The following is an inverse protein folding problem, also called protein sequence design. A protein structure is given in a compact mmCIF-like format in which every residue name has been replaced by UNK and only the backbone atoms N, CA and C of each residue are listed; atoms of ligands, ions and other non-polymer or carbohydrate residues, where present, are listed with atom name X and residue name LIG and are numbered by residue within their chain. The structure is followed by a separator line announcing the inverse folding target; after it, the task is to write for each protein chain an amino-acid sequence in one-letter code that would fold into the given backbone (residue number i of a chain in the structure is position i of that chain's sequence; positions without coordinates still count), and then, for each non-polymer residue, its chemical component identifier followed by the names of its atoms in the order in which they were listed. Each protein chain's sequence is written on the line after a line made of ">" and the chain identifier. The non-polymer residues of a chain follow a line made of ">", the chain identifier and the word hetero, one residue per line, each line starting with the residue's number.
data_IF_331310473865
#
_entry.id   IF_331310473865
#
_cell.length_a   1.000
_cell.length_b   1.000
_cell.length_c   1.000
_cell.angle_alpha   90.00
_cell.angle_beta   90.00
_cell.angle_gamma   90.00
#
_symmetry.space_group_name_H-M   'P 1'
#
loop_
_entity.id
_entity.type
_entity.pdbx_description
1 polymer ?
#
# COMPACT_ATOMS: atom_id res chain seq x y z
N UNK A 1 -63.01 -31.42 9.58
CA UNK A 1 -62.06 -32.39 8.96
C UNK A 1 -61.50 -30.92 8.38
N UNK A 2 -61.86 -29.50 7.68
CA UNK A 2 -61.51 -28.98 6.86
C UNK A 2 -59.86 -27.96 7.60
N UNK A 3 -60.60 -27.40 8.89
CA UNK A 3 -60.09 -26.56 9.86
C UNK A 3 -58.50 -26.89 9.96
N UNK A 4 -58.08 -28.13 10.26
CA UNK A 4 -56.85 -28.90 10.50
C UNK A 4 -55.92 -28.99 9.00
N UNK A 5 -56.95 -29.50 7.88
CA UNK A 5 -56.17 -28.99 6.55
C UNK A 5 -55.40 -28.12 6.35
N UNK A 6 -56.58 -27.30 6.15
CA UNK A 6 -56.16 -25.55 6.26
C UNK A 6 -54.75 -25.09 6.79
N UNK A 7 -55.41 -25.18 8.25
CA UNK A 7 -54.14 -24.84 9.09
C UNK A 7 -52.65 -25.54 8.86
N UNK A 8 -52.62 -26.82 8.29
CA UNK A 8 -51.11 -27.55 8.21
C UNK A 8 -51.05 -27.02 6.75
N UNK A 9 -51.90 -26.14 5.54
CA UNK A 9 -51.53 -25.65 4.50
C UNK A 9 -50.72 -24.26 5.05
N UNK A 10 -51.17 -23.79 5.62
CA UNK A 10 -50.72 -22.35 5.91
C UNK A 10 -49.78 -22.23 7.04
N UNK A 11 -49.65 -23.52 8.19
CA UNK A 11 -48.15 -23.71 8.34
C UNK A 11 -46.67 -23.73 7.26
N UNK A 12 -47.19 -24.74 6.66
CA UNK A 12 -46.36 -25.33 5.67
C UNK A 12 -46.06 -24.05 4.39
N UNK A 13 -46.95 -23.61 4.60
CA UNK A 13 -46.93 -21.88 2.94
C UNK A 13 -46.16 -21.24 4.31
N UNK A 14 -45.98 -20.81 5.53
CA UNK A 14 -45.26 -20.07 6.30
C UNK A 14 -44.05 -20.41 6.30
N UNK A 15 -44.13 -22.34 6.62
CA UNK A 15 -42.66 -22.22 6.95
C UNK A 15 -41.66 -22.25 5.36
N UNK A 16 -42.29 -22.00 4.34
CA UNK A 16 -41.63 -22.21 2.48
C UNK A 16 -41.07 -20.61 2.29
N UNK A 17 -41.93 -19.70 2.68
CA UNK A 17 -41.81 -18.28 3.20
C UNK A 17 -40.51 -17.98 4.28
N UNK A 18 -40.51 -18.75 5.38
CA UNK A 18 -39.38 -18.40 6.31
C UNK A 18 -37.75 -18.89 5.50
N UNK A 19 -38.19 -19.99 4.83
CA UNK A 19 -36.90 -20.53 4.53
C UNK A 19 -36.46 -19.77 3.36
N UNK A 20 -36.95 -19.05 2.72
CA UNK A 20 -36.70 -17.92 1.68
C UNK A 20 -35.70 -16.95 1.78
N UNK A 21 -35.72 -16.42 3.09
CA UNK A 21 -34.82 -15.37 4.35
C UNK A 21 -33.59 -16.13 4.88
N UNK A 22 -32.90 -16.97 4.35
CA UNK A 22 -31.78 -17.16 5.00
C UNK A 22 -30.96 -17.06 3.54
N UNK A 23 -31.27 -16.69 2.75
CA UNK A 23 -29.86 -16.76 1.91
C UNK A 23 -29.38 -14.86 1.08
N UNK A 24 -29.29 -14.31 2.70
CA UNK A 24 -28.21 -13.09 2.10
C UNK A 24 -27.13 -12.74 3.38
N UNK A 25 -26.69 -14.05 3.74
CA UNK A 25 -25.57 -13.51 3.82
C UNK A 25 -23.78 -14.48 3.61
N UNK A 26 -24.20 -14.69 2.69
CA UNK A 26 -22.83 -15.13 1.94
C UNK A 26 -21.73 -14.47 2.21
N UNK A 27 -20.28 -14.56 3.46
CA UNK A 27 -19.42 -13.64 3.89
C UNK A 27 -18.58 -13.38 2.77
N UNK A 28 -18.36 -12.31 2.42
CA UNK A 28 -17.61 -12.38 1.17
C UNK A 28 -16.37 -12.44 1.28
N UNK A 29 -16.17 -13.38 0.29
CA UNK A 29 -15.00 -13.76 0.07
C UNK A 29 -13.66 -13.50 -0.72
N UNK A 30 -12.90 -13.45 -0.26
CA UNK A 30 -11.27 -12.42 -1.14
C UNK A 30 -11.17 -13.46 -2.62
N UNK A 31 -11.40 -13.43 -3.56
CA UNK A 31 -10.79 -13.96 -4.29
C UNK A 31 -9.54 -13.50 -5.47
N UNK A 32 -9.33 -12.14 -5.72
CA UNK A 32 -8.21 -11.63 -6.21
C UNK A 32 -7.38 -10.57 -5.48
N UNK A 33 -6.57 -10.98 -5.25
CA UNK A 33 -4.85 -10.08 -4.46
C UNK A 33 -3.90 -9.29 -5.64
N UNK A 34 -3.97 -8.11 -5.81
CA UNK A 34 -2.85 -7.75 -6.61
C UNK A 34 -1.52 -7.45 -5.19
N UNK A 35 -0.58 -8.11 -5.76
CA UNK A 35 0.68 -7.59 -4.60
C UNK A 35 1.54 -6.63 -5.07
N UNK A 36 1.71 -5.36 -4.72
CA UNK A 36 2.98 -4.63 -5.54
C UNK A 36 3.79 -4.32 -5.09
N UNK A 37 5.29 -4.85 -5.90
CA UNK A 37 6.19 -4.58 -5.50
C UNK A 37 6.76 -3.09 -5.54
N UNK A 38 6.80 -2.49 -4.82
CA UNK A 38 6.99 -0.89 -4.69
C UNK A 38 8.93 -0.54 -5.38
N UNK A 39 8.49 0.37 -5.66
CA UNK A 39 9.77 0.97 -7.26
C UNK A 39 10.25 0.09 -7.91
N UNK A 40 11.25 0.06 -8.26
CA UNK A 40 11.66 -1.16 -9.57
C UNK A 40 12.68 -0.30 -10.60
N UNK A 41 13.56 -1.31 -10.96
CA UNK A 41 14.37 -0.58 -12.50
C UNK A 41 15.03 0.47 -12.09
N UNK A 42 15.35 1.64 -12.94
CA UNK A 42 15.44 2.69 -12.39
C UNK A 42 14.93 3.77 -11.25
N UNK A 43 13.93 3.19 -10.87
CA UNK A 43 13.59 3.48 -9.78
C UNK A 43 13.99 2.53 -8.46
N UNK A 44 14.89 3.12 -7.38
CA UNK A 44 15.11 2.59 -6.48
C UNK A 44 15.20 3.02 -4.84
N UNK A 45 14.60 3.99 -5.02
CA UNK A 45 13.64 5.02 -4.03
C UNK A 45 15.01 5.26 -2.51
N UNK A 46 14.64 4.11 -1.34
CA UNK A 46 15.75 4.48 0.03
C UNK A 46 16.83 3.16 -0.33
N UNK A 47 17.75 3.58 0.19
CA UNK A 47 18.97 2.62 0.52
C UNK A 47 19.11 2.64 1.87
N UNK A 48 19.51 1.59 1.99
CA UNK A 48 20.23 0.76 3.21
C UNK A 48 21.25 1.20 2.96
N UNK A 49 22.34 0.35 4.23
CA UNK A 49 23.58 0.25 4.47
C UNK A 49 23.90 -0.82 3.47
N UNK A 50 23.23 -2.06 3.08
CA UNK A 50 23.55 -2.74 2.00
C UNK A 50 22.69 -3.41 0.99
N UNK A 51 21.28 -2.59 0.79
CA UNK A 51 20.15 -3.12 0.26
C UNK A 51 19.34 -1.82 -0.46
N UNK A 52 18.64 -2.08 -1.40
CA UNK A 52 18.11 -0.71 -1.46
C UNK A 52 16.61 -1.54 -1.16
N UNK A 53 15.22 -0.22 -1.29
CA UNK A 53 14.29 -0.95 -0.97
C UNK A 53 13.11 -1.66 -2.50
N UNK A 54 13.56 -1.37 -3.81
CA UNK A 54 13.21 -2.64 -4.75
C UNK A 54 13.37 -3.48 -4.19
N UNK A 55 14.73 -4.26 -3.96
CA UNK A 55 15.11 -5.49 -3.96
C UNK A 55 14.44 -6.13 -2.96
N UNK A 56 14.52 -5.18 -1.40
CA UNK A 56 13.93 -5.64 -1.11
C UNK A 56 12.43 -5.94 -0.49
N UNK A 57 11.42 -4.84 -1.54
CA UNK A 57 10.33 -4.96 -1.54
C UNK A 57 9.99 -6.19 -2.28
N UNK A 58 10.63 -6.06 -3.73
CA UNK A 58 10.13 -7.47 -4.45
C UNK A 58 10.40 -8.48 -4.20
N UNK A 59 11.38 -8.89 -2.86
CA UNK A 59 11.41 -10.47 -1.99
C UNK A 59 10.53 -10.73 -1.32
N UNK A 60 9.68 -9.42 -0.26
CA UNK A 60 8.57 -9.80 0.42
C UNK A 60 7.66 -9.93 -0.65
N UNK A 61 7.06 -9.09 -1.60
CA UNK A 61 6.31 -9.42 -2.24
C UNK A 61 5.91 -10.71 -2.77
N UNK A 62 6.99 -11.49 -3.47
CA UNK A 62 7.58 -12.79 -3.71
C UNK A 62 7.14 -13.86 -2.81
N UNK A 63 7.70 -13.39 -1.36
CA UNK A 63 7.28 -14.51 -0.14
C UNK A 63 6.21 -14.29 0.19
N UNK A 64 5.48 -13.08 0.14
CA UNK A 64 4.10 -13.11 1.13
C UNK A 64 2.96 -13.48 -0.31
N UNK A 65 3.18 -13.47 -1.78
CA UNK A 65 2.30 -13.99 -2.43
C UNK A 65 2.13 -15.48 -2.63
N UNK A 66 3.42 -16.12 -2.41
CA UNK A 66 3.65 -17.55 -1.75
C UNK A 66 2.97 -18.00 -0.91
N UNK A 67 3.46 -17.82 0.21
CA UNK A 67 2.43 -17.99 1.48
C UNK A 67 1.13 -17.88 1.52
N UNK A 68 0.30 -16.84 0.70
CA UNK A 68 -1.04 -16.68 0.85
C UNK A 68 -1.33 -17.76 -0.44
N UNK A 69 -0.80 -17.84 -1.09
CA UNK A 69 -1.21 -19.43 -2.08
C UNK A 69 -1.32 -20.43 -1.40
N UNK A 70 -0.24 -20.89 -0.59
CA UNK A 70 0.13 -22.19 0.00
C UNK A 70 -1.48 -22.16 1.10
N UNK A 71 -1.39 -20.64 1.87
CA UNK A 71 -2.78 -21.03 2.73
C UNK A 71 -3.79 -21.19 2.14
N UNK A 72 -4.19 -20.44 1.01
CA UNK A 72 -5.48 -20.03 0.75
C UNK A 72 -5.57 -20.55 -0.85
N UNK A 73 -6.28 -21.94 -0.61
CA UNK A 73 -6.09 -22.17 -2.11
C UNK A 73 -6.87 -21.67 -3.13
N UNK A 74 -7.91 -21.14 -2.99
CA UNK A 74 -8.96 -20.24 -3.76
C UNK A 74 -9.13 -18.79 -4.21
N UNK A 75 -7.60 -18.54 -4.24
CA UNK A 75 -6.87 -17.09 -4.74
C UNK A 75 -5.86 -16.67 -5.44
N UNK A 76 -6.46 -15.82 -6.57
CA UNK A 76 -5.80 -15.32 -8.10
C UNK A 76 -4.77 -14.47 -6.99
N UNK A 77 -3.63 -14.43 -7.19
CA UNK A 77 -2.74 -13.61 -6.83
C UNK A 77 -2.12 -13.52 -8.43
N UNK A 78 -2.07 -11.88 -8.27
CA UNK A 78 -1.47 -11.17 -9.62
C UNK A 78 -0.16 -10.13 -8.91
N UNK A 79 1.09 -10.48 -9.65
CA UNK A 79 1.82 -9.39 -9.15
C UNK A 79 2.19 -8.11 -10.25
N UNK A 80 2.35 -6.67 -9.80
CA UNK A 80 2.87 -6.11 -10.49
C UNK A 80 3.99 -5.84 -11.26
N UNK A 81 4.99 -6.53 -10.67
CA UNK A 81 5.93 -7.05 -10.84
C UNK A 81 6.90 -8.62 -10.04
N UNK A 82 7.45 -9.32 -11.16
CA UNK A 82 7.77 -10.61 -10.48
C UNK A 82 9.58 -10.10 -10.43
N UNK A 83 10.26 -9.34 -11.43
CA UNK A 83 11.48 -8.97 -12.00
C UNK A 83 11.84 -7.38 -11.35
N UNK A 84 13.31 -6.93 -11.51
CA UNK A 84 13.61 -5.74 -10.89
C UNK A 84 13.29 -4.37 -12.77
N UNK A 85 11.87 -4.49 -12.62
CA UNK A 85 11.87 -3.79 -14.11
C UNK A 85 10.71 -2.56 -13.27
N UNK A 86 11.28 -0.92 -13.58
CA UNK A 86 10.33 -0.06 -13.40
C UNK A 86 8.89 -0.45 -13.95
N UNK A 87 8.07 -0.34 -13.04
CA UNK A 87 6.32 -0.25 -13.60
C UNK A 87 5.88 1.36 -13.07
N UNK A 88 5.37 2.07 -14.01
CA UNK A 88 4.66 3.45 -13.42
C UNK A 88 3.53 2.84 -12.94
N UNK A 89 3.63 3.63 -11.79
CA UNK A 89 2.05 3.77 -10.81
C UNK A 89 0.46 4.18 -11.60
N UNK A 90 0.46 4.31 -12.62
CA UNK A 90 -0.86 4.23 -13.40
C UNK A 90 -0.86 3.00 -13.62
N UNK A 91 0.10 2.13 -14.58
CA UNK A 91 -0.49 0.72 -14.48
C UNK A 91 -0.63 -0.18 -13.78
N UNK A 92 0.20 -0.01 -12.28
CA UNK A 92 0.18 -0.69 -11.48
C UNK A 92 -1.33 -0.38 -11.07
N UNK A 93 -2.13 0.63 -10.52
CA UNK A 93 -3.26 0.71 -10.23
C UNK A 93 -3.87 0.35 -11.22
N UNK A 94 -3.69 0.31 -12.56
CA UNK A 94 -4.35 -0.09 -13.72
C UNK A 94 -4.75 -1.65 -13.86
N UNK A 95 -3.81 -1.88 -13.40
CA UNK A 95 -4.07 -3.74 -13.33
C UNK A 95 -4.22 -4.15 -12.07
N UNK A 96 -4.64 -3.49 -11.11
CA UNK A 96 -5.63 -4.13 -9.98
C UNK A 96 -7.41 -3.60 -9.96
N UNK A 97 -7.34 -2.72 -11.04
CA UNK A 97 -8.29 -2.42 -11.51
C UNK A 97 -9.36 -3.30 -12.83
N UNK A 98 -8.62 -3.35 -13.67
CA UNK A 98 -8.44 -4.75 -15.17
C UNK A 98 -8.96 -6.18 -14.21
N UNK A 99 -8.07 -6.60 -13.11
CA UNK A 99 -8.38 -7.61 -12.59
C UNK A 99 -9.41 -7.72 -11.55
N UNK A 100 -10.16 -6.65 -11.25
CA UNK A 100 -11.25 -6.71 -10.20
C UNK A 100 -11.17 -6.74 -9.20
N UNK A 101 -9.61 -6.63 -8.50
CA UNK A 101 -8.90 -7.33 -6.80
C UNK A 101 -9.80 -6.40 -6.30
N UNK A 102 -10.07 -7.76 -5.43
CA UNK A 102 -10.66 -7.58 -4.02
C UNK A 102 -9.81 -6.78 -3.25
N UNK A 103 -8.28 -7.20 -3.34
CA UNK A 103 -7.60 -6.23 -2.23
C UNK A 103 -6.35 -6.02 -3.16
N UNK A 104 -5.79 -4.30 -2.93
CA UNK A 104 -4.37 -4.22 -3.59
C UNK A 104 -3.48 -3.92 -2.27
N UNK A 105 -2.21 -4.50 -1.97
CA UNK A 105 -1.14 -4.65 -1.48
C UNK A 105 -0.40 -3.93 -1.69
N UNK A 106 0.36 -3.25 -1.43
CA UNK A 106 1.38 -2.23 -1.67
C UNK A 106 2.68 -2.57 -0.71
N UNK A 107 3.78 -3.13 -1.20
CA UNK A 107 5.10 -3.19 0.06
C UNK A 107 6.20 -2.04 -0.51
N UNK A 108 6.33 -1.12 0.66
CA UNK A 108 7.49 -0.46 0.39
C UNK A 108 8.37 -0.26 1.93
N UNK A 109 9.40 0.23 1.84
CA UNK A 109 10.14 -0.07 2.62
C UNK A 109 10.62 2.15 3.03
N UNK A 110 9.76 2.36 4.27
CA UNK A 110 10.49 3.45 4.75
C UNK A 110 11.53 4.10 5.30
N UNK A 111 11.75 5.61 4.96
CA UNK A 111 13.14 5.86 5.76
C UNK A 111 12.50 6.94 6.50
N UNK A 112 13.68 6.96 7.85
CA UNK A 112 13.44 8.07 8.64
C UNK A 112 13.71 9.49 8.22
N UNK A 113 12.83 10.65 8.63
CA UNK A 113 13.50 11.95 8.17
C UNK A 113 14.94 11.90 8.76
N UNK A 114 15.65 13.06 7.59
CA UNK A 114 17.08 13.68 8.28
C UNK A 114 16.68 14.73 9.32
N UNK A 115 17.07 14.38 10.08
CA UNK A 115 17.84 15.94 11.59
C UNK A 115 18.83 16.54 10.74
N UNK A 116 19.03 17.80 10.59
CA UNK A 116 19.59 18.45 10.47
C UNK A 116 20.04 19.40 11.87
N UNK A 117 20.64 19.27 11.99
CA UNK A 117 21.63 19.92 13.65
C UNK A 117 22.60 20.63 13.22
N UNK A 118 22.54 21.58 13.60
CA UNK A 118 23.40 23.19 13.48
C UNK A 118 24.00 23.45 14.30
N UNK A 119 25.42 23.33 14.70
CA UNK A 119 26.10 23.40 16.32
C UNK A 119 26.90 24.97 15.52
N UNK A 120 27.06 26.27 16.15
CA UNK A 120 28.50 26.78 16.16
C UNK A 120 29.44 26.09 16.44
N UNK A 121 30.59 26.48 15.66
CA UNK A 121 32.01 25.74 15.62
C UNK A 121 33.07 26.50 15.99
N UNK A 122 32.98 27.50 15.47
CA UNK A 122 33.82 28.92 16.07
C UNK A 122 33.95 29.80 15.12
N UNK A 123 34.51 31.19 16.01
CA UNK A 123 34.79 32.41 14.99
C UNK A 123 35.97 33.07 14.16
N UNK A 124 35.38 33.32 13.42
CA UNK A 124 36.33 33.94 12.20
C UNK A 124 36.08 35.38 12.15
N UNK A 125 37.65 36.17 12.19
CA UNK A 125 37.44 37.25 11.84
C UNK A 125 37.73 37.78 10.26
N UNK A 126 36.12 38.41 9.91
CA UNK A 126 36.14 39.39 8.43
C UNK A 126 36.42 40.33 8.43
N UNK A 127 36.95 40.97 7.77
CA UNK A 127 37.31 42.87 7.78
C UNK A 127 37.42 43.47 9.06
N UNK A 128 37.91 42.70 10.39
CA UNK A 128 38.47 42.70 11.70
C UNK A 128 36.84 42.72 12.84
N UNK A 129 35.92 42.12 12.04
CA UNK A 129 34.69 41.85 12.70
C UNK A 129 34.92 40.43 12.82
N UNK A 130 34.40 40.03 14.13
CA UNK A 130 34.05 38.30 14.37
C UNK A 130 32.36 38.36 13.63
N UNK A 131 32.76 37.30 12.81
CA UNK A 131 31.83 36.18 12.32
C UNK A 131 31.54 34.84 12.83
N UNK A 132 30.13 34.17 13.23
CA UNK A 132 30.26 32.58 13.42
C UNK A 132 30.24 32.21 12.22
N UNK A 133 30.98 31.09 12.55
CA UNK A 133 31.28 29.54 11.37
C UNK A 133 30.40 28.59 12.29
N UNK A 134 29.56 27.61 11.31
CA UNK A 134 28.73 26.85 12.01
C UNK A 134 29.32 25.43 11.19
N UNK A 135 29.06 24.44 11.81
CA UNK A 135 29.35 23.07 11.27
C UNK A 135 27.82 22.50 11.16
N UNK A 136 27.22 22.01 9.90
CA UNK A 136 25.91 21.50 10.05
C UNK A 136 25.94 20.03 9.78
N UNK A 137 25.63 19.23 10.73
CA UNK A 137 25.29 17.70 10.70
C UNK A 137 24.05 16.78 10.21
N UNK A 138 23.96 16.41 9.24
CA UNK A 138 22.79 15.33 9.36
C UNK A 138 22.94 14.13 9.67
N UNK A 139 21.87 14.00 10.55
CA UNK A 139 21.43 12.15 10.70
C UNK A 139 20.34 11.88 10.93
N UNK A 140 19.65 10.47 10.23
CA UNK A 140 18.82 10.19 10.45
C UNK A 140 18.59 9.24 12.04
N UNK A 141 17.14 9.52 12.38
CA UNK A 141 16.84 8.76 13.89
C UNK A 141 16.80 7.28 13.34
N UNK A 142 17.43 6.29 14.32
CA UNK A 142 17.94 4.89 14.22
C UNK A 142 17.39 3.98 14.89
N UNK A 143 16.71 4.96 16.02
CA UNK A 143 15.74 4.10 17.14
C UNK A 143 14.53 3.91 16.59
N UNK A 144 13.94 3.80 15.77
CA UNK A 144 12.34 3.60 15.10
C UNK A 144 12.45 2.32 14.20
N UNK A 145 11.86 1.48 14.94
CA UNK A 145 11.92 -0.17 13.83
C UNK A 145 10.27 -0.49 13.97
N UNK A 146 10.17 -1.25 12.31
CA UNK A 146 8.61 -1.88 13.07
C UNK A 146 7.85 -2.03 11.28
N UNK A 147 6.77 -1.98 11.44
CA UNK A 147 5.93 -2.35 10.02
C UNK A 147 5.00 -1.45 10.46
N UNK A 148 4.85 -0.78 9.94
CA UNK A 148 3.44 0.22 9.63
C UNK A 148 2.57 -0.11 8.31
N UNK A 149 0.90 -0.43 9.02
CA UNK A 149 -0.18 -0.89 7.56
C UNK A 149 -0.97 0.34 7.47
N UNK A 150 -1.32 0.87 6.25
CA UNK A 150 -2.46 1.56 5.89
C UNK A 150 -3.13 1.29 5.21
N UNK A 151 -4.39 1.15 5.40
CA UNK A 151 -5.91 0.79 4.68
C UNK A 151 -6.72 2.01 4.19
N UNK A 152 -6.71 1.77 3.13
CA UNK A 152 -7.13 2.79 2.05
C UNK A 152 -8.27 2.43 1.85
N UNK A 153 -9.55 3.25 2.16
CA UNK A 153 -10.85 3.18 1.96
C UNK A 153 -11.59 4.41 1.56
N UNK A 154 -12.57 4.25 0.89
CA UNK A 154 -13.16 5.67 0.53
C UNK A 154 -13.74 6.42 1.74
N UNK A 155 -13.52 5.98 3.17
CA UNK A 155 -13.63 7.24 4.08
C UNK A 155 -12.42 7.62 4.99
N UNK A 156 -11.24 7.23 4.63
CA UNK A 156 -10.16 7.82 4.86
C UNK A 156 -9.08 8.08 4.00
N UNK A 157 -9.10 8.33 3.10
CA UNK A 157 -8.48 9.07 2.25
C UNK A 157 -7.84 10.26 2.67
N UNK A 158 -8.17 11.45 3.44
CA UNK A 158 -7.55 12.31 4.16
C UNK A 158 -6.38 11.97 5.08
N UNK A 159 -6.88 11.09 5.92
CA UNK A 159 -5.66 10.48 7.04
C UNK A 159 -4.19 10.18 6.13
N UNK A 160 -4.13 9.57 4.72
CA UNK A 160 -3.31 8.86 4.03
C UNK A 160 -2.13 9.79 3.09
N UNK A 161 -2.57 10.87 3.02
CA UNK A 161 -2.47 11.79 1.78
C UNK A 161 -1.25 11.92 1.74
N UNK A 162 -0.41 12.44 2.85
CA UNK A 162 1.15 12.31 3.09
C UNK A 162 2.02 11.30 2.62
N UNK A 163 1.64 10.10 3.37
CA UNK A 163 2.35 8.96 2.87
C UNK A 163 2.30 8.81 1.23
N UNK A 164 0.89 8.37 1.12
CA UNK A 164 0.71 8.25 -0.71
C UNK A 164 1.30 9.04 -1.06
N UNK A 165 1.52 10.84 -1.11
CA UNK A 165 2.33 11.29 -1.65
C UNK A 165 4.00 11.03 -1.99
N UNK A 166 4.09 10.61 -0.68
CA UNK A 166 5.51 10.38 -0.52
C UNK A 166 6.29 9.28 -1.35
N UNK A 167 5.42 7.84 -1.02
CA UNK A 167 5.50 6.45 -2.05
C UNK A 167 5.45 6.66 -3.39
N UNK A 168 4.75 7.75 -3.81
CA UNK A 168 4.17 7.83 -5.31
C UNK A 168 4.79 9.06 -5.54
N UNK A 169 6.18 9.61 -4.85
CA UNK A 169 6.83 10.51 -5.35
C UNK A 169 7.88 9.69 -7.16
N UNK A 170 7.83 8.43 -6.80
CA UNK A 170 7.85 8.15 -8.29
C UNK A 170 7.50 8.38 -9.98
N UNK A 171 6.17 8.59 -9.66
CA UNK A 171 5.22 9.73 -10.53
C UNK A 171 6.58 10.51 -11.64
N UNK A 172 7.36 11.33 -10.52
CA UNK A 172 7.81 12.00 -11.86
C UNK A 172 9.27 11.67 -12.55
N UNK A 173 8.71 10.17 -12.46
CA UNK A 173 9.91 9.23 -13.32
C UNK A 173 8.96 9.14 -14.52
N UNK A 174 8.22 9.13 -14.64
CA UNK A 174 7.04 8.85 -15.68
C UNK A 174 6.82 10.24 -16.55
N UNK A 175 7.38 9.42 -18.26
CA UNK A 175 7.40 10.50 -19.08
C UNK A 175 5.90 11.59 -19.30
N UNK A 176 5.11 10.95 -18.69
CA UNK A 176 3.47 11.36 -19.46
C UNK A 176 2.81 11.48 -18.11
N UNK A 177 3.47 12.14 -17.08
CA UNK A 177 2.78 12.25 -15.72
C UNK A 177 2.03 13.17 -15.89
N UNK A 178 2.29 14.49 -15.84
CA UNK A 178 1.27 15.42 -16.56
C UNK A 178 -0.34 14.99 -17.07
N UNK A 179 0.00 14.36 -17.91
CA UNK A 179 -1.08 13.36 -18.38
C UNK A 179 -1.86 12.56 -17.59
N UNK A 180 -1.47 11.72 -17.35
CA UNK A 180 -1.79 10.66 -16.45
C UNK A 180 -2.38 11.07 -15.21
N UNK A 181 -2.17 11.83 -14.45
CA UNK A 181 -2.68 12.71 -13.64
C UNK A 181 -2.94 13.75 -13.25
N UNK A 182 -3.64 14.28 -14.26
CA UNK A 182 -4.29 15.70 -14.16
C UNK A 182 -3.39 17.14 -13.83
N UNK A 183 -2.09 16.78 -13.46
CA UNK A 183 -1.24 17.90 -13.58
C UNK A 183 -0.87 18.16 -11.89
N UNK A 184 -0.65 17.15 -11.02
CA UNK A 184 -0.39 16.72 -9.86
C UNK A 184 1.05 17.13 -9.35
#
# INVERSE_FOLDING_TARGET
>A
MYLKTFLAFFISFVLVNALDNQAYAQHYKIKTIVIDAGHGGKDGSTRGLYSKEKDVALKTALNLGRALKDSLKDINIIYTRTTDVFVPLYERIKMANEAKADLFISIHLNDMPVYTTRKLSYYKKVHGKKRPVYTTTRSKSTSTHGTETFVSGTSRLDEQDEVIKRENSSIFLEDNYKKNYEGF
#
